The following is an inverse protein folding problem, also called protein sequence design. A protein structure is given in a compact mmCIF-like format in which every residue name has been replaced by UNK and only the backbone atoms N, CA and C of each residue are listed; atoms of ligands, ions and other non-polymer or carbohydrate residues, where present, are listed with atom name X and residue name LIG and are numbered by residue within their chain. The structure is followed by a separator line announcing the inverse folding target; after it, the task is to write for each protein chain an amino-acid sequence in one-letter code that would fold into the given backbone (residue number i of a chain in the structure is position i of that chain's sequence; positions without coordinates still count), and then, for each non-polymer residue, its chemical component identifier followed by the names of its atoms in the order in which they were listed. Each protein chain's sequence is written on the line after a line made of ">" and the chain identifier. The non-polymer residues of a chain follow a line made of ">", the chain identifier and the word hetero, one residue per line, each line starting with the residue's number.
data_IF_961091672588
#
_entry.id   IF_961091672588
#
_cell.length_a   1.000
_cell.length_b   1.000
_cell.length_c   1.000
_cell.angle_alpha   90.00
_cell.angle_beta   90.00
_cell.angle_gamma   90.00
#
_symmetry.space_group_name_H-M   'P 1'
#
loop_
_entity.id
_entity.type
_entity.pdbx_description
1 polymer ?
#
# COMPACT_ATOMS: atom_id res chain seq x y z
N UNK A 1 4.18 4.97 -28.03
CA UNK A 1 5.70 4.41 -26.75
C UNK A 1 6.03 5.46 -26.23
N UNK A 2 5.36 5.11 -24.53
CA UNK A 2 5.52 6.26 -23.23
C UNK A 2 6.25 5.52 -22.37
N UNK A 3 7.51 5.84 -22.42
CA UNK A 3 8.71 5.27 -21.39
C UNK A 3 8.27 5.70 -20.02
N UNK A 4 7.05 5.35 -19.62
CA UNK A 4 7.05 6.11 -17.63
C UNK A 4 8.32 5.17 -17.26
N UNK A 5 9.46 5.07 -16.97
CA UNK A 5 10.17 4.60 -15.63
C UNK A 5 9.68 4.39 -14.40
N UNK A 6 9.15 4.07 -14.26
CA UNK A 6 8.05 3.56 -12.93
C UNK A 6 9.83 2.98 -11.73
N UNK A 7 9.58 4.84 -11.36
CA UNK A 7 11.10 4.75 -10.35
C UNK A 7 11.04 3.88 -8.97
N UNK A 8 11.76 2.91 -9.31
CA UNK A 8 11.86 1.67 -8.39
C UNK A 8 12.65 2.26 -7.19
N UNK A 9 11.93 1.87 -5.74
CA UNK A 9 12.30 2.31 -4.92
C UNK A 9 12.76 1.17 -3.32
N UNK A 10 13.46 1.02 -2.77
CA UNK A 10 14.24 0.15 -2.09
C UNK A 10 12.79 0.24 -0.78
N UNK A 11 12.29 -0.83 -0.73
CA UNK A 11 11.46 -1.14 0.57
C UNK A 11 11.77 -1.53 2.22
N UNK A 12 12.27 -0.44 3.09
CA UNK A 12 13.07 -0.91 4.17
C UNK A 12 12.81 -2.17 5.02
N UNK A 13 13.39 -3.83 5.13
CA UNK A 13 13.37 -4.45 5.10
C UNK A 13 13.34 -4.39 6.66
N UNK A 14 14.01 -3.63 7.84
CA UNK A 14 14.26 -3.90 9.21
C UNK A 14 13.37 -2.62 9.86
N UNK A 15 13.10 -2.83 11.27
CA UNK A 15 12.52 -2.43 12.16
C UNK A 15 13.11 -0.86 12.43
N UNK A 16 14.97 -1.35 12.54
CA UNK A 16 15.68 -0.01 13.34
C UNK A 16 15.50 0.78 11.63
N UNK A 17 15.74 0.57 10.37
CA UNK A 17 15.84 1.14 9.50
C UNK A 17 14.48 2.31 8.72
N UNK A 18 13.37 1.52 9.72
CA UNK A 18 12.17 2.24 9.46
C UNK A 18 12.13 3.64 10.28
N UNK A 19 12.53 3.47 11.82
CA UNK A 19 12.32 4.15 13.04
C UNK A 19 13.52 5.20 12.42
N UNK A 20 14.77 4.64 12.27
CA UNK A 20 15.31 5.86 12.39
C UNK A 20 15.28 6.72 11.08
N UNK A 21 14.82 6.26 9.64
CA UNK A 21 14.06 6.99 8.80
C UNK A 21 13.05 8.02 9.02
N UNK A 22 11.72 7.63 10.16
CA UNK A 22 10.77 8.21 10.87
C UNK A 22 11.73 9.52 11.86
N UNK A 23 12.41 8.90 12.72
CA UNK A 23 12.48 10.08 13.82
C UNK A 23 13.63 11.30 12.72
N UNK A 24 14.18 11.04 11.66
CA UNK A 24 14.35 11.91 10.77
C UNK A 24 13.53 12.36 10.06
N UNK A 25 12.62 12.14 9.49
CA UNK A 25 11.45 12.92 9.21
C UNK A 25 10.32 13.39 9.83
N UNK A 26 10.12 12.94 11.55
CA UNK A 26 9.66 13.52 11.99
C UNK A 26 10.23 14.73 12.48
N UNK A 27 11.45 14.89 12.80
CA UNK A 27 12.46 15.97 12.73
C UNK A 27 12.01 17.39 11.82
N UNK A 28 12.14 16.86 10.48
CA UNK A 28 11.75 17.62 9.38
C UNK A 28 10.66 18.15 9.14
N UNK A 29 9.67 17.76 9.71
CA UNK A 29 8.24 18.42 9.62
C UNK A 29 8.35 19.08 10.59
N UNK A 30 8.85 18.93 12.09
CA UNK A 30 8.79 19.54 13.07
C UNK A 30 9.64 21.16 12.94
N UNK A 31 10.98 20.72 12.02
CA UNK A 31 11.55 21.91 12.26
C UNK A 31 10.98 22.78 10.49
N UNK A 32 10.15 21.78 9.96
CA UNK A 32 9.34 22.90 8.75
C UNK A 32 7.69 23.49 9.41
N UNK A 33 7.65 23.25 10.54
CA UNK A 33 6.21 23.80 11.10
C UNK A 33 6.58 25.11 12.02
N UNK A 34 7.99 24.87 12.95
CA UNK A 34 8.71 25.82 13.58
C UNK A 34 9.27 27.09 12.60
N UNK A 35 9.90 26.59 11.69
CA UNK A 35 10.68 27.80 10.79
C UNK A 35 8.81 29.08 9.89
N UNK A 36 8.10 27.74 9.18
CA UNK A 36 6.89 28.99 8.85
C UNK A 36 6.25 29.33 10.01
N UNK A 37 5.90 28.44 11.59
CA UNK A 37 5.52 29.68 12.48
C UNK A 37 6.48 31.00 12.80
N UNK A 38 7.59 30.46 12.84
CA UNK A 38 8.33 31.99 13.10
C UNK A 38 8.14 33.40 11.94
N UNK A 39 8.04 32.55 10.61
CA UNK A 39 8.02 33.23 9.92
C UNK A 39 6.90 34.06 9.50
N UNK A 40 5.59 33.23 9.78
CA UNK A 40 3.88 34.07 10.35
C UNK A 40 4.02 34.93 11.17
N UNK A 41 4.88 34.62 11.96
CA UNK A 41 4.85 35.55 13.56
C UNK A 41 5.76 36.81 13.34
N UNK A 42 6.66 36.62 12.66
CA UNK A 42 7.38 37.85 12.09
C UNK A 42 6.72 38.66 11.12
N UNK A 43 5.56 37.87 10.89
CA UNK A 43 4.74 39.10 9.37
C UNK A 43 3.55 39.53 10.24
N UNK A 44 3.35 39.01 11.99
CA UNK A 44 2.55 39.80 12.72
C UNK A 44 0.97 38.80 12.71
N UNK A 45 0.93 37.63 12.24
CA UNK A 45 -0.20 36.76 11.82
C UNK A 45 0.02 35.70 12.87
N UNK A 46 -1.29 35.52 13.34
CA UNK A 46 -1.40 34.07 14.55
C UNK A 46 -1.76 32.64 13.66
N UNK A 47 -0.98 32.60 13.32
CA UNK A 47 -0.76 30.98 12.57
C UNK A 47 -1.79 30.24 13.35
N UNK A 48 -2.88 29.00 12.68
CA UNK A 48 -3.30 27.69 13.69
C UNK A 48 -2.46 26.94 13.12
N UNK A 49 -2.20 25.94 14.06
CA UNK A 49 -1.01 25.03 14.08
C UNK A 49 -1.44 24.07 12.74
N UNK A 50 -2.96 24.30 12.32
CA UNK A 50 -3.61 23.25 10.82
C UNK A 50 -2.61 23.98 9.75
N UNK A 51 -2.93 25.45 9.65
CA UNK A 51 -2.58 26.05 9.02
C UNK A 51 -0.95 25.93 8.68
N UNK A 52 -0.39 26.00 9.46
CA UNK A 52 1.45 25.45 9.78
C UNK A 52 1.70 24.42 9.14
N UNK A 53 1.04 23.23 9.38
CA UNK A 53 1.04 21.96 8.90
C UNK A 53 0.61 21.66 7.27
N UNK A 54 -0.27 22.70 6.88
CA UNK A 54 -1.22 22.50 5.29
C UNK A 54 -0.32 23.04 4.39
N UNK A 55 1.03 23.49 4.78
CA UNK A 55 1.65 24.29 3.86
C UNK A 55 2.22 22.92 2.45
N UNK A 56 1.81 23.50 1.35
CA UNK A 56 2.36 22.76 0.44
C UNK A 56 3.87 21.93 0.71
N UNK A 57 4.74 22.43 1.41
CA UNK A 57 5.93 21.79 1.45
C UNK A 57 5.70 20.67 2.74
N UNK A 58 4.88 21.17 3.59
CA UNK A 58 4.57 19.70 4.83
C UNK A 58 3.40 18.80 4.03
N UNK A 59 2.87 19.14 3.49
CA UNK A 59 2.23 18.49 2.53
C UNK A 59 2.69 17.20 1.86
N UNK A 60 3.14 17.46 0.95
CA UNK A 60 4.58 16.75 0.52
C UNK A 60 5.56 15.79 1.56
N UNK A 61 5.93 16.43 2.61
CA UNK A 61 6.24 15.40 3.30
C UNK A 61 5.68 14.14 4.25
N UNK A 62 4.46 15.08 4.95
CA UNK A 62 3.05 14.05 5.17
C UNK A 62 3.22 12.88 4.37
N UNK A 63 2.69 13.32 2.45
CA UNK A 63 2.75 12.27 1.88
C UNK A 63 3.55 11.26 1.68
N UNK A 64 4.89 11.45 1.65
CA UNK A 64 6.00 11.16 1.44
C UNK A 64 6.44 10.07 2.86
N UNK A 65 5.84 10.40 3.67
CA UNK A 65 5.49 9.82 5.23
C UNK A 65 4.71 8.64 4.84
N UNK A 66 3.84 8.89 4.40
CA UNK A 66 2.66 7.90 4.38
C UNK A 66 2.96 7.34 3.28
N UNK A 67 3.87 7.41 2.10
CA UNK A 67 4.18 6.69 1.22
C UNK A 67 5.00 5.44 1.81
N UNK A 68 5.46 5.72 2.59
CA UNK A 68 6.30 4.62 3.17
C UNK A 68 5.58 3.82 3.90
N UNK A 69 4.44 3.77 4.37
CA UNK A 69 3.64 2.70 5.47
C UNK A 69 2.13 2.72 4.10
N UNK A 70 2.44 2.48 2.79
CA UNK A 70 1.32 2.61 1.88
C UNK A 70 0.11 1.92 2.34
N UNK A 71 0.57 0.65 2.59
CA UNK A 71 -0.56 -0.37 2.90
C UNK A 71 -1.24 0.16 4.52
N UNK A 72 -0.54 0.31 5.14
CA UNK A 72 -1.37 1.08 6.35
C UNK A 72 -2.16 2.54 6.03
N UNK A 73 -1.41 3.19 5.53
CA UNK A 73 -2.21 4.27 5.06
C UNK A 73 -3.53 4.37 4.60
N UNK A 74 -3.46 3.17 2.82
CA UNK A 74 -4.88 3.15 2.37
C UNK A 74 -5.75 2.25 3.20
N UNK A 75 -5.36 1.43 4.09
CA UNK A 75 -6.32 0.71 5.26
C UNK A 75 -6.87 1.24 5.67
N UNK A 76 -6.18 2.21 6.56
CA UNK A 76 -6.52 3.22 7.55
C UNK A 76 -7.57 4.36 6.87
N UNK A 77 -7.39 5.02 5.83
CA UNK A 77 -7.81 6.10 4.91
C UNK A 77 -9.30 5.04 4.38
N UNK A 78 -9.18 3.73 4.25
CA UNK A 78 -10.55 3.16 3.90
C UNK A 78 -11.82 2.89 4.60
N UNK A 79 -10.73 2.32 6.11
CA UNK A 79 -12.28 2.29 7.09
C UNK A 79 -12.42 3.73 7.57
N UNK A 80 -11.52 4.84 7.71
CA UNK A 80 -12.45 6.17 8.26
C UNK A 80 -13.38 6.30 6.99
N UNK A 81 -13.44 6.15 5.43
CA UNK A 81 -14.11 6.84 4.49
C UNK A 81 -15.40 6.01 4.88
N UNK A 82 -15.39 4.82 5.06
CA UNK A 82 -16.38 3.83 5.29
C UNK A 82 -17.41 4.06 6.35
N UNK A 83 -16.74 4.66 7.82
CA UNK A 83 -17.17 4.73 8.99
C UNK A 83 -18.15 6.42 8.68
N UNK A 84 -17.99 7.44 7.80
CA UNK A 84 -18.60 8.42 7.51
C UNK A 84 -17.69 9.02 6.28
N UNK A 85 -18.97 9.42 5.42
CA UNK A 85 -18.41 10.26 4.15
C UNK A 85 -18.03 11.65 4.81
N UNK A 86 -18.35 11.83 5.62
CA UNK A 86 -17.92 13.41 6.53
C UNK A 86 -16.67 13.45 6.71
N UNK A 87 -16.22 11.93 7.88
CA UNK A 87 -15.01 12.43 8.39
C UNK A 87 -13.68 12.28 7.73
N UNK A 88 -13.58 12.08 6.34
CA UNK A 88 -12.45 12.27 5.84
C UNK A 88 -11.97 13.64 5.28
N UNK A 89 -10.90 14.15 6.20
CA UNK A 89 -10.67 15.31 5.31
C UNK A 89 -10.23 15.27 3.85
N UNK A 90 -10.91 16.47 3.57
CA UNK A 90 -10.35 16.58 2.00
C UNK A 90 -9.00 16.76 1.58
N UNK A 91 -8.22 16.93 2.55
CA UNK A 91 -6.31 17.03 2.27
C UNK A 91 -5.84 15.78 2.23
N UNK A 92 -6.84 14.93 3.73
CA UNK A 92 -6.23 13.79 3.83
C UNK A 92 -6.70 12.27 2.34
N UNK A 93 -7.97 12.87 2.19
CA UNK A 93 -8.05 12.21 1.06
C UNK A 93 -7.68 12.90 -0.55
N UNK A 94 -7.19 13.75 -0.53
CA UNK A 94 -6.24 14.17 -1.78
C UNK A 94 -4.51 13.55 -1.47
N UNK A 95 -4.20 13.56 -0.42
CA UNK A 95 -3.28 12.29 0.30
C UNK A 95 -3.30 11.15 -0.29
N UNK A 96 -4.37 10.43 -0.15
CA UNK A 96 -4.87 9.02 -0.17
C UNK A 96 -4.59 8.92 -1.69
N UNK A 97 -5.60 9.56 -2.53
CA UNK A 97 -5.50 9.53 -3.90
C UNK A 97 -3.74 9.54 -4.65
N UNK A 98 -3.17 10.73 -4.32
CA UNK A 98 -2.02 10.33 -4.56
C UNK A 98 -1.03 9.09 -4.07
N UNK A 99 -1.74 8.25 -3.37
CA UNK A 99 -0.84 7.57 -2.76
C UNK A 99 -0.92 5.98 -3.21
N UNK A 100 -2.44 6.19 -4.18
CA UNK A 100 -3.20 5.13 -4.50
C UNK A 100 -2.23 5.51 -6.05
N UNK A 101 -1.96 6.42 -6.66
CA UNK A 101 -1.78 6.72 -8.22
C UNK A 101 0.10 6.39 -8.30
N UNK A 102 0.51 7.06 -7.14
CA UNK A 102 2.21 6.87 -6.81
C UNK A 102 2.57 5.58 -6.61
N UNK A 103 2.45 4.64 -7.18
CA UNK A 103 3.34 3.17 -6.76
C UNK A 103 4.73 2.81 -7.47
N UNK A 104 5.49 3.16 -6.05
CA UNK A 104 6.66 2.61 -6.06
C UNK A 104 6.92 0.82 -6.58
N UNK A 105 7.52 0.46 -7.42
CA UNK A 105 8.03 -0.88 -7.53
C UNK A 105 9.12 -1.46 -6.40
N UNK A 106 8.97 -2.36 -5.98
CA UNK A 106 10.17 -2.76 -5.28
C UNK A 106 11.33 -3.11 -6.27
N UNK A 107 12.81 -2.94 -6.01
CA UNK A 107 13.84 -3.13 -6.71
C UNK A 107 14.28 -4.51 -7.18
N UNK A 108 14.36 -4.88 -8.49
CA UNK A 108 14.53 -6.41 -8.76
C UNK A 108 15.49 -7.01 -7.46
N UNK A 109 16.63 -6.99 -6.85
CA UNK A 109 17.34 -7.78 -6.02
C UNK A 109 16.05 -7.87 -5.27
N UNK A 110 15.22 -6.72 -4.63
CA UNK A 110 14.24 -7.39 -3.15
C UNK A 110 12.96 -8.35 -3.72
N UNK A 111 12.95 -8.17 -5.15
CA UNK A 111 11.70 -9.35 -5.89
C UNK A 111 12.18 -10.57 -5.71
N UNK A 112 13.97 -11.02 -6.18
CA UNK A 112 14.53 -12.23 -5.96
C UNK A 112 14.95 -12.17 -5.10
N UNK A 113 14.99 -11.85 -3.66
CA UNK A 113 15.47 -12.16 -1.97
C UNK A 113 13.94 -12.87 -1.90
N UNK A 114 12.56 -12.25 -2.23
CA UNK A 114 11.36 -12.95 -1.57
C UNK A 114 10.83 -13.95 -2.84
N UNK A 115 11.15 -14.24 -3.78
CA UNK A 115 10.85 -15.54 -4.70
C UNK A 115 12.02 -16.24 -4.02
N UNK A 116 13.14 -16.25 -4.27
CA UNK A 116 14.73 -17.62 -3.32
C UNK A 116 13.67 -17.42 -1.63
N UNK A 117 13.47 -16.66 -1.15
CA UNK A 117 12.74 -17.25 0.26
C UNK A 117 11.44 -17.93 -0.08
N UNK A 118 10.57 -17.76 -0.69
CA UNK A 118 9.43 -18.34 -0.99
C UNK A 118 9.59 -19.72 -1.52
N UNK A 119 10.56 -20.41 -2.53
CA UNK A 119 10.83 -21.03 -3.40
C UNK A 119 11.97 -21.72 -3.60
N UNK A 120 13.42 -21.40 -3.13
CA UNK A 120 14.19 -21.23 -2.68
C UNK A 120 14.68 -21.25 -4.00
N UNK A 121 16.38 -21.18 -4.57
CA UNK A 121 17.13 -20.40 -5.40
C UNK A 121 17.13 -20.67 -6.71
N UNK A 122 16.28 -21.92 -6.98
CA UNK A 122 15.96 -22.80 -8.17
C UNK A 122 14.41 -22.32 -8.62
N UNK A 123 13.82 -21.22 -7.67
CA UNK A 123 12.64 -20.57 -8.13
C UNK A 123 12.54 -20.35 -10.01
N UNK A 124 13.63 -19.71 -10.97
CA UNK A 124 13.11 -19.59 -11.91
C UNK A 124 12.89 -20.96 -12.57
N UNK A 125 13.15 -22.02 -12.51
CA UNK A 125 12.95 -23.31 -13.42
C UNK A 125 11.51 -23.86 -12.84
N UNK A 126 11.06 -22.90 -12.30
CA UNK A 126 9.46 -23.35 -11.68
C UNK A 126 7.91 -22.62 -12.92
N UNK A 127 9.29 -22.31 -13.95
CA UNK A 127 8.22 -20.98 -15.06
C UNK A 127 8.89 -21.15 -15.83
N UNK A 128 8.07 -21.11 -17.18
CA UNK A 128 8.76 -21.19 -18.78
C UNK A 128 9.16 -19.32 -18.81
N UNK A 129 8.48 -18.79 -18.36
CA UNK A 129 8.78 -17.13 -18.31
C UNK A 129 8.34 -16.46 -16.94
N UNK A 130 9.00 -15.52 -16.74
CA UNK A 130 8.59 -14.81 -15.70
C UNK A 130 8.98 -13.30 -16.34
N UNK A 131 7.99 -12.27 -16.27
CA UNK A 131 8.69 -10.93 -16.30
C UNK A 131 8.72 -10.36 -15.07
N UNK A 132 9.85 -9.46 -14.94
CA UNK A 132 10.25 -8.81 -13.95
C UNK A 132 9.93 -7.16 -13.80
N UNK A 133 9.06 -7.03 -15.15
CA UNK A 133 8.12 -5.60 -14.72
C UNK A 133 7.04 -5.96 -14.19
N UNK A 134 6.65 -4.86 -13.74
CA UNK A 134 5.28 -5.22 -12.71
C UNK A 134 4.29 -4.99 -13.33
N UNK A 135 3.31 -5.67 -14.01
CA UNK A 135 2.27 -5.45 -14.37
C UNK A 135 1.55 -4.94 -13.41
N UNK A 136 1.15 -4.38 -12.04
CA UNK A 136 0.36 -3.71 -11.28
C UNK A 136 1.07 -3.45 -9.89
N UNK A 137 0.76 -2.46 -9.08
CA UNK A 137 1.15 -2.26 -7.83
C UNK A 137 0.03 -2.35 -6.76
N UNK A 138 -0.10 -3.77 -5.77
CA UNK A 138 -0.75 -3.72 -4.76
C UNK A 138 -0.63 -2.76 -3.57
N UNK A 139 -1.52 -2.73 -2.48
CA UNK A 139 -1.19 -2.14 -1.18
C UNK A 139 0.09 -2.46 -0.48
N UNK A 140 0.30 -3.63 -0.42
CA UNK A 140 1.26 -4.21 0.40
C UNK A 140 2.51 -4.90 -0.65
N UNK A 141 1.89 -4.81 -2.21
CA UNK A 141 3.00 -6.39 -2.46
C UNK A 141 3.20 -5.36 -4.20
N UNK A 142 3.56 -6.24 -4.93
CA UNK A 142 3.20 -6.04 -6.23
C UNK A 142 2.95 -7.37 -7.63
N UNK A 143 2.61 -7.10 -8.32
CA UNK A 143 1.99 -8.67 -9.52
C UNK A 143 2.74 -8.38 -10.83
N UNK A 144 2.82 -9.52 -11.09
CA UNK A 144 3.88 -9.78 -11.69
C UNK A 144 3.19 -11.06 -12.95
N UNK A 145 3.61 -11.03 -14.18
CA UNK A 145 2.88 -11.79 -15.05
C UNK A 145 4.08 -13.06 -15.42
N UNK A 146 3.80 -14.39 -15.16
CA UNK A 146 4.69 -15.69 -15.69
C UNK A 146 3.75 -16.47 -16.30
N UNK A 147 4.41 -17.89 -17.08
CA UNK A 147 4.16 -18.92 -17.73
C UNK A 147 4.91 -19.77 -17.06
N UNK A 148 3.78 -20.79 -16.75
CA UNK A 148 4.18 -21.99 -15.87
C UNK A 148 4.61 -22.84 -16.57
N UNK A 149 5.34 -24.20 -16.23
CA UNK A 149 5.80 -25.19 -17.27
C UNK A 149 5.07 -25.57 -18.00
N UNK A 150 3.56 -25.91 -17.76
CA UNK A 150 2.19 -26.26 -18.36
C UNK A 150 1.92 -25.13 -19.25
N UNK A 151 2.59 -24.41 -19.11
CA UNK A 151 2.00 -23.01 -20.56
C UNK A 151 1.07 -22.13 -19.85
N UNK A 152 0.04 -22.53 -18.96
CA UNK A 152 -0.63 -21.67 -18.12
C UNK A 152 0.01 -20.12 -17.83
N UNK A 153 -1.28 -19.12 -17.81
CA UNK A 153 -1.02 -17.91 -18.01
C UNK A 153 -1.39 -17.36 -16.88
N UNK A 154 -0.43 -16.68 -15.95
CA UNK A 154 -0.74 -16.60 -14.26
C UNK A 154 -0.27 -15.15 -14.12
N UNK A 155 -0.55 -14.70 -13.19
CA UNK A 155 0.15 -13.73 -12.15
C UNK A 155 0.33 -14.11 -10.89
N UNK A 156 1.36 -13.34 -10.24
CA UNK A 156 1.88 -13.88 -9.11
C UNK A 156 2.07 -12.28 -7.95
N UNK A 157 1.32 -12.42 -7.59
CA UNK A 157 0.95 -11.57 -6.22
C UNK A 157 2.50 -11.29 -5.49
N UNK A 158 3.08 -10.07 -5.27
CA UNK A 158 4.36 -10.65 -4.00
C UNK A 158 4.28 -9.68 -3.38
N UNK A 159 4.64 -10.06 -2.05
CA UNK A 159 4.42 -9.29 -1.29
C UNK A 159 5.92 -8.71 -1.01
N UNK A 160 5.78 -7.13 -0.40
CA UNK A 160 6.67 -6.33 0.12
C UNK A 160 7.49 -7.06 1.09
N UNK A 161 8.70 -6.85 1.21
CA UNK A 161 9.68 -7.59 2.17
C UNK A 161 9.20 -6.98 3.53
N UNK A 162 9.30 -7.15 4.71
CA UNK A 162 8.92 -7.00 6.35
C UNK A 162 7.61 -6.62 6.36
N UNK A 163 6.93 -5.96 5.64
CA UNK A 163 5.16 -6.05 5.51
C UNK A 163 5.07 -6.20 6.62
N UNK A 164 4.68 -7.69 6.59
CA UNK A 164 4.27 -8.21 8.08
C UNK A 164 4.29 -7.82 9.43
N UNK A 165 5.90 -8.19 9.61
CA UNK A 165 6.58 -7.33 10.50
C UNK A 165 6.65 -6.38 10.96
N UNK A 166 5.66 -4.99 10.14
CA UNK A 166 5.90 -3.46 10.68
C UNK A 166 4.31 -3.15 10.43
N UNK A 167 3.53 -4.10 10.36
CA UNK A 167 1.83 -3.30 10.72
C UNK A 167 1.31 -2.51 11.10
N UNK A 168 1.84 -3.32 12.90
CA UNK A 168 1.65 -2.28 14.06
C UNK A 168 2.25 -0.78 14.22
N UNK A 169 3.39 -1.16 13.72
CA UNK A 169 4.32 -0.18 13.93
C UNK A 169 3.77 1.04 12.84
N UNK A 170 3.59 0.47 11.61
CA UNK A 170 3.15 1.88 10.73
C UNK A 170 1.50 1.93 10.57
N UNK A 171 0.61 1.27 11.44
CA UNK A 171 -0.30 2.16 11.83
C UNK A 171 -0.77 2.73 13.36
N UNK A 172 -0.07 2.26 14.10
CA UNK A 172 0.61 3.24 15.31
C UNK A 172 0.99 4.45 14.62
N UNK A 173 1.96 4.64 14.05
CA UNK A 173 3.00 5.91 12.70
C UNK A 173 1.57 6.88 12.39
N UNK A 174 0.48 6.21 11.81
CA UNK A 174 0.01 6.62 10.79
C UNK A 174 -1.44 7.63 12.05
N UNK A 175 -1.67 6.65 12.98
CA UNK A 175 -2.45 7.57 14.18
C UNK A 175 -1.81 9.00 14.96
N UNK A 176 -0.70 8.25 15.25
CA UNK A 176 0.60 9.49 15.80
C UNK A 176 0.69 10.56 14.78
N UNK A 177 0.88 10.79 13.35
CA UNK A 177 0.66 11.38 12.37
C UNK A 177 -0.76 12.33 12.31
N UNK A 178 -1.75 11.60 12.23
CA UNK A 178 -3.30 12.23 12.11
C UNK A 178 -3.48 13.04 13.46
N UNK A 179 -3.18 12.53 14.61
CA UNK A 179 -3.12 12.90 15.59
C UNK A 179 -2.10 14.61 15.81
N UNK A 180 -0.92 14.70 15.43
CA UNK A 180 -0.10 15.27 15.70
C UNK A 180 -0.70 16.46 14.54
N UNK A 181 -1.34 16.12 13.52
CA UNK A 181 -1.85 17.02 12.70
C UNK A 181 -2.86 17.60 12.33
N UNK A 182 -3.55 17.19 13.61
CA UNK A 182 -5.34 17.65 14.03
C UNK A 182 -6.15 17.23 12.61
N UNK A 183 -5.68 16.45 11.69
CA UNK A 183 -6.70 15.97 10.62
C UNK A 183 -7.83 15.26 10.88
N UNK A 184 -8.36 14.66 12.20
CA UNK A 184 -8.95 14.49 12.82
C UNK A 184 -10.11 15.25 14.20
N UNK A 185 -11.06 15.43 13.84
CA UNK A 185 -11.65 16.11 15.39
C UNK A 185 -11.30 15.53 15.87
N UNK A 186 -10.56 16.51 17.78
CA UNK A 186 -10.42 16.30 18.74
C UNK A 186 -11.41 15.24 20.09
N UNK A 187 -12.32 14.68 19.65
CA UNK A 187 -13.31 14.29 20.43
C UNK A 187 -13.21 12.35 19.54
N UNK A 188 -12.65 12.57 18.44
CA UNK A 188 -12.92 11.14 17.76
C UNK A 188 -11.54 10.23 18.22
N UNK A 189 -12.81 9.26 18.56
CA UNK A 189 -12.01 7.95 19.49
C UNK A 189 -11.71 6.94 18.13
N UNK A 190 -10.58 6.92 17.59
CA UNK A 190 -10.28 6.10 16.03
C UNK A 190 -9.79 4.79 17.17
N UNK A 191 -9.50 3.99 18.08
CA UNK A 191 -8.81 3.31 18.64
C UNK A 191 -9.30 1.86 17.92
N UNK A 192 -10.65 1.68 18.19
CA UNK A 192 -11.40 0.46 17.50
C UNK A 192 -11.23 0.43 15.87
N UNK A 193 -10.99 1.64 15.17
CA UNK A 193 -10.79 1.60 13.30
C UNK A 193 -9.26 1.34 13.74
N UNK A 194 -8.27 1.86 14.55
CA UNK A 194 -7.22 0.93 14.06
C UNK A 194 -6.80 -0.42 14.35
N UNK A 195 -7.62 -0.78 15.73
CA UNK A 195 -7.28 -2.60 15.87
C UNK A 195 -7.92 -3.23 14.61
N UNK A 196 -9.21 -2.92 14.18
CA UNK A 196 -9.55 -3.52 12.80
C UNK A 196 -8.53 -3.32 11.59
N UNK A 197 -7.77 -2.32 11.29
CA UNK A 197 -7.06 -1.84 10.47
C UNK A 197 -6.08 -2.69 10.79
N UNK A 198 -4.89 -3.01 12.08
CA UNK A 198 -4.40 -3.91 11.93
C UNK A 198 -4.77 -5.30 11.87
N UNK A 199 -5.80 -6.00 12.12
CA UNK A 199 -6.31 -7.02 12.32
C UNK A 199 -6.46 -7.92 10.91
N UNK A 200 -7.19 -6.66 9.78
CA UNK A 200 -7.18 -6.58 8.51
C UNK A 200 -5.59 -6.57 8.01
N UNK A 201 -5.31 -6.06 8.21
CA UNK A 201 -3.83 -5.90 7.51
C UNK A 201 -3.18 -7.28 7.64
N UNK A 202 -3.23 -8.12 8.71
CA UNK A 202 -2.26 -8.42 9.20
C UNK A 202 -2.97 -10.29 8.39
N UNK A 203 -4.38 -10.37 8.02
CA UNK A 203 -5.34 -10.88 7.00
C UNK A 203 -4.81 -10.66 6.17
N UNK A 204 -4.26 -9.78 5.31
CA UNK A 204 -4.21 -9.76 3.78
C UNK A 204 -2.60 -9.60 3.76
N UNK A 205 -1.94 -9.53 5.01
CA UNK A 205 -0.34 -10.05 4.72
C UNK A 205 0.12 -11.69 4.96
N UNK A 206 -1.36 -12.27 4.92
CA UNK A 206 -0.99 -13.37 4.52
C UNK A 206 -1.90 -14.42 3.31
N UNK A 207 -0.84 -14.28 2.73
CA UNK A 207 -1.30 -14.71 1.21
C UNK A 207 -1.84 -16.02 1.24
N UNK A 208 -1.79 -17.31 2.20
CA UNK A 208 -2.40 -17.82 2.25
C UNK A 208 -4.06 -18.42 2.80
N UNK A 209 -4.55 -17.33 3.37
CA UNK A 209 -5.17 -16.80 3.56
C UNK A 209 -6.12 -16.23 2.79
N UNK A 210 -5.51 -14.93 1.89
CA UNK A 210 -6.59 -14.59 0.71
C UNK A 210 -6.39 -15.75 -0.05
N UNK A 211 -5.25 -16.65 0.07
CA UNK A 211 -5.78 -17.95 -1.34
C UNK A 211 -7.57 -19.06 -1.47
N UNK A 212 -7.22 -18.52 -0.02
CA UNK A 212 -8.66 -19.57 0.29
C UNK A 212 -9.89 -18.50 0.63
N UNK A 213 -9.66 -17.41 0.20
CA UNK A 213 -11.17 -16.51 0.32
C UNK A 213 -10.90 -16.09 -1.54
N UNK A 214 -9.80 -16.28 -2.22
CA UNK A 214 -10.03 -16.41 -3.59
C UNK A 214 -11.21 -18.04 -4.06
N UNK A 215 -10.35 -19.19 -3.20
CA UNK A 215 -11.47 -20.26 -3.79
C UNK A 215 -12.28 -20.14 -2.91
N UNK A 216 -12.92 -19.62 -2.17
CA UNK A 216 -14.16 -19.55 -1.40
C UNK A 216 -15.44 -18.95 -2.57
N UNK A 217 -14.40 -17.80 -2.99
CA UNK A 217 -15.41 -16.69 -3.72
C UNK A 217 -15.53 -17.59 -5.00
N UNK A 218 -14.48 -18.28 -6.07
CA UNK A 218 -14.82 -18.98 -7.19
C UNK A 218 -15.75 -19.93 -6.85
N UNK A 219 -16.09 -20.64 -5.93
CA UNK A 219 -16.92 -21.60 -5.63
C UNK A 219 -18.44 -20.97 -5.52
N UNK A 220 -18.41 -19.84 -4.87
CA UNK A 220 -19.37 -18.94 -4.74
C UNK A 220 -20.11 -19.00 -6.04
N UNK A 221 -19.53 -18.41 -6.85
CA UNK A 221 -19.75 -17.34 -8.47
C UNK A 221 -19.50 -19.15 -9.02
N UNK A 222 -19.20 -19.87 -9.11
CA UNK A 222 -19.26 -21.19 -9.79
C UNK A 222 -20.18 -20.88 -10.93
N UNK A 223 -21.30 -21.32 -10.46
CA UNK A 223 -22.86 -20.99 -11.59
C UNK A 223 -22.64 -19.66 -12.04
N UNK A 224 -22.28 -18.40 -12.06
CA UNK A 224 -22.43 -16.73 -12.68
C UNK A 224 -21.73 -16.86 -13.66
N UNK A 225 -22.18 -16.93 -15.34
CA UNK A 225 -21.75 -17.08 -16.41
C UNK A 225 -20.89 -15.79 -16.24
N UNK A 226 -21.40 -14.20 -15.76
CA UNK A 226 -21.24 -13.02 -16.23
C UNK A 226 -20.03 -12.87 -15.11
N UNK A 227 -19.48 -13.35 -14.12
CA UNK A 227 -18.58 -13.06 -12.92
C UNK A 227 -17.23 -14.54 -13.30
N UNK A 228 -16.21 -13.90 -13.21
CA UNK A 228 -15.09 -14.99 -13.71
C UNK A 228 -14.23 -14.24 -12.19
N UNK A 229 -13.85 -15.70 -11.41
CA UNK A 229 -12.88 -15.49 -10.26
C UNK A 229 -11.46 -16.38 -10.84
N UNK A 230 -10.10 -15.38 -10.44
CA UNK A 230 -9.12 -16.20 -11.02
C UNK A 230 -8.99 -17.47 -10.08
N UNK A 231 -9.00 -18.53 -10.94
CA UNK A 231 -7.86 -19.84 -10.44
C UNK A 231 -7.16 -20.02 -9.55
N UNK A 232 -7.13 -20.40 -8.42
CA UNK A 232 -5.62 -20.62 -7.80
C UNK A 232 -5.02 -21.56 -7.53
N UNK A 233 -3.62 -21.27 -7.76
CA UNK A 233 -2.32 -22.10 -8.24
C UNK A 233 -1.72 -22.66 -7.00
N UNK A 234 -2.46 -23.21 -5.89
CA UNK A 234 -1.94 -23.89 -4.34
C UNK A 234 -0.54 -24.23 -4.32
N UNK A 235 0.35 -24.92 -5.70
CA UNK A 235 1.57 -25.38 -5.56
C UNK A 235 2.41 -23.94 -5.69
N UNK A 236 2.08 -23.26 -6.38
CA UNK A 236 3.16 -21.62 -6.65
C UNK A 236 2.34 -20.94 -5.31
N UNK A 237 1.05 -20.93 -4.39
CA UNK A 237 1.17 -20.11 -3.75
C UNK A 237 1.51 -20.64 -2.34
N UNK A 238 2.27 -19.42 -1.99
CA UNK A 238 2.92 -19.09 0.01
C UNK A 238 2.33 -17.84 0.65
N UNK A 239 3.04 -18.41 2.14
CA UNK A 239 2.17 -16.71 2.91
C UNK A 239 2.66 -15.69 1.92
N UNK A 240 3.74 -15.14 1.00
CA UNK A 240 3.92 -14.11 0.51
C UNK A 240 4.16 -14.16 -0.87
N UNK A 241 3.86 -15.24 -1.22
CA UNK A 241 3.20 -15.18 -2.80
C UNK A 241 1.84 -15.65 -3.10
N UNK A 242 0.89 -14.97 -4.04
CA UNK A 242 0.02 -15.63 -4.37
C UNK A 242 -0.35 -15.78 -5.75
N UNK A 243 -0.69 -16.83 -6.32
CA UNK A 243 -0.39 -17.52 -7.80
C UNK A 243 -1.69 -17.25 -8.23
N UNK A 244 -2.20 -17.29 -9.37
CA UNK A 244 -4.06 -17.16 -9.67
C UNK A 244 -3.68 -16.99 -11.42
N UNK A 245 -4.59 -17.79 -12.12
CA UNK A 245 -4.72 -17.14 -13.55
C UNK A 245 -5.07 -15.78 -13.73
N UNK A 246 -3.88 -15.72 -15.31
CA UNK A 246 -4.24 -14.12 -15.33
C UNK A 246 -5.62 -14.07 -16.14
N UNK A 247 -6.46 -12.88 -15.39
CA UNK A 247 -7.69 -12.34 -16.36
C UNK A 247 -7.42 -10.89 -16.62
N UNK A 248 -7.63 -10.92 -18.40
CA UNK A 248 -7.66 -9.86 -19.01
C UNK A 248 -8.81 -8.99 -18.58
N UNK A 249 -8.94 -8.01 -18.56
CA UNK A 249 -9.53 -7.20 -18.25
C UNK A 249 -9.21 -5.17 -18.51
N UNK A 250 -10.49 -4.39 -18.43
CA UNK A 250 -10.04 -3.15 -17.99
C UNK A 250 -10.62 -2.94 -16.98
N UNK A 251 -10.36 -1.83 -16.55
CA UNK A 251 -10.76 -1.15 -15.13
C UNK A 251 -12.44 -0.41 -15.48
N UNK A 252 -13.11 -1.22 -14.28
CA UNK A 252 -14.54 -0.32 -14.33
C UNK A 252 -14.24 1.34 -14.85
N UNK A 253 -13.89 2.11 -14.05
CA UNK A 253 -13.69 3.63 -14.13
C UNK A 253 -12.74 4.16 -15.94
N UNK A 254 -12.67 2.61 -17.01
CA UNK A 254 -12.14 3.54 -18.29
C UNK A 254 -13.52 2.93 -18.90
N UNK A 255 -14.33 1.83 -18.21
CA UNK A 255 -16.13 1.87 -19.00
C UNK A 255 -16.99 2.88 -18.43
N UNK A 256 -17.19 3.08 -17.45
CA UNK A 256 -18.07 4.58 -17.56
C UNK A 256 -17.65 5.62 -18.33
N UNK A 257 -16.61 6.30 -18.22
CA UNK A 257 -15.89 7.29 -18.66
C UNK A 257 -16.23 7.09 -20.35
N UNK A 258 -16.19 6.10 -20.80
CA UNK A 258 -16.42 5.61 -22.81
C UNK A 258 -17.92 5.47 -22.73
N UNK A 259 -18.77 6.10 -22.29
CA UNK A 259 -20.14 6.61 -22.54
C UNK A 259 -20.21 8.18 -22.63
#
# INVERSE_FOLDING_TARGET
>A
MSDSSKKSKAVPASRLGRFSRMARMGAGVATGVLAEGVRQLGQGNRPKMSDLIMTPANARRVAKQLSAMRGAAMKVGQLLSMESNDLLPKELATILAQLRDSAFTMPRVQLIDVMEASFGKQWPEQFNDFDFSPLAAASIGQVHRATTLEGDDIVLKIQYPGIKQSINSDVDNIASLLRITNLLPEHMDISKLLEDAKAQLHDEADYLIEAQYLQRFGDAFSDWKDVRVPSLFPDLTTSSVLAMSYEPGVPIEEVVDSK
#
